data_IF_917451238236
#
_entry.id   IF_917451238236
#
_cell.length_a   1.000
_cell.length_b   1.000
_cell.length_c   1.000
_cell.angle_alpha   90.00
_cell.angle_beta   90.00
_cell.angle_gamma   90.00
#
_symmetry.space_group_name_H-M   'P 1'
#
loop_
_entity.id
_entity.type
_entity.pdbx_description
1 polymer ?
#
# COMPACT_ATOMS: atom_id res chain seq x y z
N UNK A 1 -5.44 12.23 -32.80
CA UNK A 1 -6.90 11.89 -32.16
C UNK A 1 -7.68 10.50 -33.32
N UNK A 2 -7.30 9.56 -32.69
CA UNK A 2 -8.06 8.03 -32.92
C UNK A 2 -9.06 8.03 -31.95
N UNK A 3 -10.46 8.24 -31.43
CA UNK A 3 -11.12 8.12 -31.06
C UNK A 3 -11.43 6.44 -31.14
N UNK A 4 -11.10 5.29 -30.57
CA UNK A 4 -11.65 4.27 -30.03
C UNK A 4 -10.72 2.93 -29.45
N UNK A 5 -9.92 3.70 -28.44
CA UNK A 5 -9.24 2.58 -27.74
C UNK A 5 -10.86 2.21 -26.54
N UNK A 6 -11.18 0.46 -27.66
CA UNK A 6 -12.06 -0.10 -26.70
C UNK A 6 -11.84 -0.28 -25.08
N UNK A 7 -12.72 0.53 -24.60
CA UNK A 7 -12.60 0.61 -22.93
C UNK A 7 -12.68 -0.72 -22.44
N UNK A 8 -11.64 -1.27 -21.91
CA UNK A 8 -11.38 -2.68 -21.91
C UNK A 8 -12.47 -2.90 -20.58
N UNK A 9 -13.06 -4.07 -20.31
CA UNK A 9 -13.89 -4.20 -19.15
C UNK A 9 -13.48 -4.17 -17.88
N UNK A 10 -14.05 -3.81 -16.73
CA UNK A 10 -13.28 -3.89 -15.35
C UNK A 10 -14.48 -4.30 -14.38
N UNK A 11 -14.98 -5.67 -14.27
CA UNK A 11 -15.72 -6.11 -13.54
C UNK A 11 -15.61 -5.83 -12.40
N UNK A 12 -16.57 -5.08 -11.28
CA UNK A 12 -16.61 -4.90 -9.89
C UNK A 12 -17.47 -6.26 -9.32
N UNK A 13 -17.74 -6.75 -9.60
CA UNK A 13 -18.87 -7.83 -9.32
C UNK A 13 -19.04 -9.03 -10.26
N UNK A 14 -18.72 -10.63 -9.54
CA UNK A 14 -19.32 -11.89 -10.23
C UNK A 14 -20.39 -11.82 -10.60
N UNK A 15 -21.04 -11.99 -11.26
CA UNK A 15 -22.34 -12.66 -11.90
C UNK A 15 -22.59 -14.19 -12.12
N UNK A 16 -22.09 -14.68 -12.36
CA UNK A 16 -21.57 -16.17 -12.31
C UNK A 16 -22.62 -17.18 -10.73
N UNK A 17 -23.46 -18.03 -11.35
CA UNK A 17 -23.99 -18.30 -10.46
C UNK A 17 -23.70 -19.89 -9.65
N UNK A 18 -23.61 -19.54 -8.86
CA UNK A 18 -23.16 -21.03 -7.79
C UNK A 18 -23.08 -22.27 -8.61
N UNK A 19 -23.93 -22.92 -9.51
CA UNK A 19 -23.52 -23.92 -10.64
C UNK A 19 -23.26 -23.67 -11.28
N UNK A 20 -22.49 -22.30 -12.27
CA UNK A 20 -21.96 -22.17 -13.08
C UNK A 20 -20.41 -21.99 -12.50
N UNK A 21 -20.27 -21.91 -11.10
CA UNK A 21 -18.85 -21.48 -10.44
C UNK A 21 -18.49 -23.36 -10.31
N UNK A 22 -19.74 -24.25 -9.72
CA UNK A 22 -18.96 -25.72 -10.05
C UNK A 22 -18.70 -26.21 -11.25
N UNK A 23 -19.31 -25.45 -12.24
CA UNK A 23 -19.12 -26.62 -13.44
C UNK A 23 -17.93 -25.95 -14.09
N UNK A 24 -17.43 -24.56 -14.26
CA UNK A 24 -16.37 -24.00 -14.79
C UNK A 24 -15.11 -23.71 -13.73
N UNK A 25 -15.40 -23.78 -12.77
CA UNK A 25 -13.99 -23.67 -11.93
C UNK A 25 -13.49 -24.85 -11.08
N UNK A 26 -12.18 -24.95 -10.79
CA UNK A 26 -12.08 -25.74 -9.32
C UNK A 26 -11.30 -25.07 -8.38
N UNK A 27 -11.09 -25.44 -7.37
CA UNK A 27 -10.73 -24.61 -6.03
C UNK A 27 -9.19 -25.18 -5.70
N UNK A 28 -7.57 -24.68 -6.11
CA UNK A 28 -6.60 -25.13 -5.45
C UNK A 28 -6.60 -24.84 -4.06
N UNK A 29 -5.94 -25.66 -3.19
CA UNK A 29 -5.08 -25.66 -1.95
C UNK A 29 -4.05 -25.93 -2.10
N UNK A 30 -3.02 -24.18 -1.85
CA UNK A 30 -1.69 -24.45 -2.13
C UNK A 30 -1.17 -24.95 -0.90
N UNK A 31 -0.03 -25.45 -0.87
CA UNK A 31 0.00 -25.53 0.78
C UNK A 31 1.68 -26.65 0.09
N UNK A 32 2.41 -26.03 -0.35
CA UNK A 32 3.99 -26.26 -1.06
C UNK A 32 4.87 -25.62 -0.75
N UNK A 33 4.57 -24.57 0.00
CA UNK A 33 5.56 -23.95 0.79
C UNK A 33 5.60 -24.56 2.13
N UNK A 34 6.69 -24.40 3.28
CA UNK A 34 7.51 -24.52 4.02
C UNK A 34 6.59 -23.38 4.91
N UNK A 35 6.28 -22.54 4.64
CA UNK A 35 6.35 -21.69 5.12
C UNK A 35 4.40 -21.48 5.55
N UNK A 36 3.62 -21.56 6.44
CA UNK A 36 2.62 -22.23 6.73
C UNK A 36 1.83 -20.57 6.53
N UNK A 37 2.32 -19.55 6.71
CA UNK A 37 1.71 -17.99 6.43
C UNK A 37 1.17 -17.87 4.96
N UNK A 38 2.25 -18.37 3.90
CA UNK A 38 1.84 -18.69 2.68
C UNK A 38 0.66 -19.75 1.74
N UNK A 39 -0.07 -20.64 2.80
CA UNK A 39 -0.49 -21.53 2.31
C UNK A 39 -2.25 -20.46 1.72
N UNK A 40 -2.81 -21.06 1.15
CA UNK A 40 -3.47 -20.40 0.49
C UNK A 40 -4.69 -21.54 -0.24
N UNK A 41 -6.19 -20.62 -0.80
CA UNK A 41 -6.62 -21.57 -1.60
C UNK A 41 -7.03 -19.99 -2.92
N UNK A 42 -7.39 -20.47 -4.24
CA UNK A 42 -7.67 -19.72 -5.05
C UNK A 42 -8.67 -20.65 -6.29
N UNK A 43 -9.73 -19.97 -6.65
CA UNK A 43 -10.61 -20.32 -7.51
C UNK A 43 -9.79 -20.22 -8.80
N UNK A 44 -9.58 -21.19 -9.91
CA UNK A 44 -9.35 -21.21 -11.10
C UNK A 44 -10.11 -22.33 -12.51
N UNK A 45 -10.09 -21.39 -13.47
CA UNK A 45 -10.67 -22.14 -14.72
C UNK A 45 -10.41 -23.83 -14.79
N UNK A 46 -11.13 -24.57 -15.13
CA UNK A 46 -11.04 -26.35 -15.01
C UNK A 46 -9.79 -26.19 -15.97
N UNK A 47 -9.33 -25.73 -16.53
CA UNK A 47 -8.67 -25.92 -18.07
C UNK A 47 -7.27 -25.14 -17.55
N UNK A 48 -6.86 -24.24 -16.59
CA UNK A 48 -5.89 -23.92 -15.50
C UNK A 48 -4.69 -24.88 -15.08
N UNK A 49 -4.34 -25.04 -14.52
CA UNK A 49 -3.22 -26.13 -13.76
C UNK A 49 -1.77 -25.90 -13.50
N UNK A 50 -1.31 -26.54 -12.45
CA UNK A 50 -0.26 -25.72 -11.89
C UNK A 50 1.09 -26.46 -12.75
N UNK A 51 1.70 -24.85 -13.14
CA UNK A 51 3.14 -25.28 -13.57
C UNK A 51 4.12 -25.48 -12.68
N UNK A 52 4.40 -24.14 -11.74
CA UNK A 52 5.01 -23.98 -11.04
C UNK A 52 4.59 -23.82 -9.59
N UNK A 53 4.97 -24.55 -8.54
CA UNK A 53 4.31 -25.08 -7.21
C UNK A 53 5.46 -24.25 -6.01
N UNK A 54 6.72 -24.71 -6.33
CA UNK A 54 7.65 -24.30 -6.01
C UNK A 54 8.15 -23.03 -5.42
N UNK A 55 8.38 -22.24 -3.98
CA UNK A 55 8.68 -21.14 -4.00
C UNK A 55 10.05 -20.64 -4.83
N UNK A 56 10.06 -19.76 -5.71
CA UNK A 56 11.32 -19.45 -6.23
C UNK A 56 11.86 -17.75 -6.46
N UNK A 57 12.63 -17.56 -6.62
CA UNK A 57 13.13 -16.19 -6.14
C UNK A 57 12.90 -15.97 -8.05
N UNK A 58 12.44 -14.62 -7.85
CA UNK A 58 11.93 -14.02 -9.21
C UNK A 58 13.29 -13.81 -9.92
N UNK A 59 14.13 -14.10 -11.55
CA UNK A 59 15.46 -13.64 -11.77
C UNK A 59 15.09 -11.55 -11.84
N UNK A 60 16.03 -11.23 -11.45
CA UNK A 60 16.71 -9.53 -11.74
C UNK A 60 15.92 -9.06 -10.59
N UNK A 61 14.65 -9.54 -9.65
CA UNK A 61 14.36 -9.19 -8.26
C UNK A 61 15.26 -9.68 -7.62
N UNK A 62 15.09 -9.00 -6.49
CA UNK A 62 16.27 -9.32 -5.34
C UNK A 62 15.66 -9.50 -4.15
N UNK A 63 13.97 -9.62 -4.21
CA UNK A 63 13.71 -9.93 -3.09
C UNK A 63 11.92 -10.53 -3.23
N UNK A 64 11.72 -10.67 -4.86
CA UNK A 64 10.12 -11.20 -5.08
C UNK A 64 10.33 -12.73 -5.34
N UNK A 65 9.32 -13.60 -5.05
CA UNK A 65 9.28 -14.77 -5.13
C UNK A 65 8.19 -15.02 -5.18
N UNK A 66 7.76 -16.01 -6.43
CA UNK A 66 6.68 -16.78 -7.57
C UNK A 66 6.33 -18.03 -6.23
N UNK A 67 5.67 -18.26 -5.96
CA UNK A 67 4.93 -19.18 -5.09
C UNK A 67 3.81 -20.33 -5.78
N UNK A 68 3.23 -19.25 -6.57
CA UNK A 68 2.02 -20.17 -7.25
C UNK A 68 2.12 -19.42 -9.20
N UNK A 69 2.19 -20.96 -10.27
CA UNK A 69 1.99 -19.99 -11.49
C UNK A 69 0.92 -21.21 -11.97
N UNK A 70 0.15 -20.85 -12.87
CA UNK A 70 -0.98 -21.37 -12.97
C UNK A 70 -0.96 -21.30 -14.39
N UNK A 71 -1.19 -21.97 -15.51
CA UNK A 71 -1.57 -21.96 -16.72
C UNK A 71 -2.73 -22.69 -17.71
N UNK A 72 -2.92 -22.54 -18.68
CA UNK A 72 -4.12 -23.07 -19.30
C UNK A 72 -3.26 -24.85 -20.28
N UNK A 73 -3.74 -25.42 -20.16
CA UNK A 73 -3.31 -26.82 -20.35
C UNK A 73 -2.94 -26.65 -21.72
N UNK A 74 -1.96 -27.34 -22.12
CA UNK A 74 -1.66 -27.12 -23.79
C UNK A 74 -2.42 -27.92 -24.42
N UNK A 75 -3.05 -27.17 -25.99
CA UNK A 75 -3.96 -28.17 -26.69
C UNK A 75 -5.27 -28.08 -26.07
N UNK A 76 -5.45 -27.43 -25.20
CA UNK A 76 -6.96 -26.45 -24.93
C UNK A 76 -7.48 -25.81 -26.19
N UNK A 77 -8.52 -25.96 -26.34
CA UNK A 77 -9.74 -24.90 -27.21
C UNK A 77 -9.84 -23.49 -26.48
N UNK A 78 -9.97 -23.11 -25.30
CA UNK A 78 -9.65 -22.14 -24.19
C UNK A 78 -8.62 -21.45 -24.20
N UNK A 79 -8.87 -19.82 -24.44
CA UNK A 79 -7.76 -19.17 -24.71
C UNK A 79 -6.93 -19.38 -23.27
N UNK A 80 -5.18 -18.82 -23.77
CA UNK A 80 -4.07 -18.78 -22.80
C UNK A 80 -4.17 -17.79 -22.11
N UNK A 81 -4.61 -18.28 -20.63
CA UNK A 81 -4.32 -17.45 -19.17
C UNK A 81 -3.06 -18.09 -18.26
N UNK A 82 -2.46 -17.22 -17.62
CA UNK A 82 -1.53 -17.60 -16.25
C UNK A 82 -2.01 -17.00 -15.47
N UNK A 83 -2.23 -17.57 -14.13
CA UNK A 83 -2.61 -16.49 -12.86
C UNK A 83 -0.91 -17.01 -12.19
N UNK A 84 -0.45 -16.04 -11.88
CA UNK A 84 0.70 -16.19 -10.86
C UNK A 84 0.37 -15.75 -9.37
N UNK A 85 1.11 -16.21 -8.54
CA UNK A 85 1.20 -15.65 -6.94
C UNK A 85 2.66 -15.40 -6.59
N UNK A 86 2.58 -14.47 -6.47
CA UNK A 86 4.10 -13.70 -5.76
C UNK A 86 3.54 -13.25 -4.44
N UNK A 87 5.09 -13.40 -3.44
CA UNK A 87 5.38 -12.85 -2.41
C UNK A 87 6.49 -11.77 -2.15
N UNK A 88 6.42 -10.94 -0.94
CA UNK A 88 7.42 -10.49 -0.17
C UNK A 88 7.13 -10.47 0.86
N UNK A 89 8.16 -10.91 2.07
CA UNK A 89 7.97 -10.83 3.40
C UNK A 89 8.55 -9.24 3.59
N UNK A 90 7.74 -8.50 4.85
CA UNK A 90 8.28 -7.61 5.47
C UNK A 90 8.61 -7.53 6.71
N UNK A 91 9.86 -6.79 7.06
CA UNK A 91 9.59 -6.47 8.65
C UNK A 91 9.19 -4.92 9.46
N UNK A 92 9.23 -4.15 8.72
CA UNK A 92 8.45 -3.01 8.44
C UNK A 92 7.02 -2.80 7.82
N UNK A 93 5.95 -2.13 8.60
CA UNK A 93 4.86 -2.10 7.79
C UNK A 93 5.19 -1.30 6.87
N UNK A 94 4.29 -1.49 5.42
CA UNK A 94 3.66 -0.51 4.56
C UNK A 94 2.61 -0.89 4.13
N UNK A 95 2.42 0.53 3.08
CA UNK A 95 0.87 0.03 2.14
C UNK A 95 0.78 -0.80 1.18
N UNK A 96 -0.19 -1.97 0.97
CA UNK A 96 -0.08 -2.77 -0.02
C UNK A 96 -0.10 -2.09 -1.36
N UNK A 97 -0.73 -1.33 -1.80
CA UNK A 97 -1.06 -0.53 -3.00
C UNK A 97 0.52 0.26 -3.19
N UNK A 98 0.88 0.89 -2.21
CA UNK A 98 2.59 1.20 -2.55
C UNK A 98 3.81 0.18 -2.94
N UNK A 99 3.25 -0.46 -2.40
CA UNK A 99 4.41 -1.83 -2.47
C UNK A 99 3.73 -2.50 -4.32
N UNK A 100 2.69 -2.72 -4.27
CA UNK A 100 1.82 -2.87 -6.10
C UNK A 100 2.81 -1.59 -7.30
N UNK A 101 2.50 -0.58 -6.68
CA UNK A 101 3.10 -0.05 -7.18
C UNK A 101 4.41 0.33 -7.90
N UNK A 102 5.59 -0.15 -7.15
CA UNK A 102 6.72 -0.99 -6.91
C UNK A 102 7.30 -1.62 -7.72
N UNK A 103 6.00 -2.63 -7.38
CA UNK A 103 6.42 -3.96 -8.02
C UNK A 103 5.82 -3.96 -9.54
N UNK A 104 4.44 -3.02 -10.25
CA UNK A 104 4.41 -3.15 -11.57
C UNK A 104 5.51 -2.11 -12.11
N UNK A 105 5.88 -0.81 -11.44
CA UNK A 105 7.01 -0.88 -11.93
C UNK A 105 8.23 -1.28 -12.45
N UNK A 106 8.54 -2.16 -11.86
CA UNK A 106 9.82 -3.06 -11.86
C UNK A 106 9.27 -4.00 -13.18
N UNK A 107 8.18 -4.42 -13.31
CA UNK A 107 7.82 -5.18 -13.92
C UNK A 107 7.21 -4.65 -15.69
N UNK A 108 7.42 -3.70 -15.61
CA UNK A 108 6.90 -2.85 -16.80
C UNK A 108 5.31 -2.93 -17.21
N UNK A 109 4.59 -3.31 -15.80
CA UNK A 109 2.86 -2.80 -16.01
C UNK A 109 2.38 -1.35 -16.42
N UNK A 110 1.46 -1.65 -17.11
CA UNK A 110 1.12 -0.29 -17.62
C UNK A 110 0.06 0.04 -17.05
N UNK A 111 -0.46 0.84 -15.56
CA UNK A 111 -2.21 1.26 -15.44
C UNK A 111 -2.94 1.11 -15.90
N UNK A 112 -4.11 0.76 -16.34
CA UNK A 112 -5.10 1.28 -17.43
C UNK A 112 -6.66 1.22 -16.30
N UNK A 113 -6.76 0.49 -15.34
CA UNK A 113 -7.67 1.08 -14.74
C UNK A 113 -7.41 0.74 -13.08
N UNK A 114 -7.39 1.16 -12.29
CA UNK A 114 -7.28 1.02 -10.69
C UNK A 114 -8.61 1.47 -9.52
N UNK A 115 -8.60 0.74 -9.22
CA UNK A 115 -9.67 0.74 -7.78
C UNK A 115 -9.15 0.52 -6.31
N UNK A 116 -9.09 1.22 -5.26
CA UNK A 116 -8.73 0.92 -4.09
C UNK A 116 -9.76 0.63 -3.21
N UNK A 117 -9.28 0.37 -2.24
CA UNK A 117 -9.74 0.05 -0.65
C UNK A 117 -8.86 0.51 0.28
N UNK A 118 -9.78 0.79 1.58
CA UNK A 118 -8.99 1.53 2.43
C UNK A 118 -9.33 0.65 3.58
N UNK A 119 -8.54 0.19 4.47
CA UNK A 119 -8.58 -0.73 5.74
C UNK A 119 -7.97 -0.05 6.79
N UNK A 120 -8.16 -0.66 8.07
CA UNK A 120 -7.10 -0.42 9.05
C UNK A 120 -5.50 -0.51 9.38
N UNK A 121 -4.79 -1.58 8.04
CA UNK A 121 -4.27 -1.94 7.58
C UNK A 121 -3.59 -1.28 6.24
N UNK A 122 -4.38 -0.02 6.19
CA UNK A 122 -3.50 0.68 4.67
C UNK A 122 -4.83 0.14 3.75
N UNK A 123 -3.96 0.59 2.65
CA UNK A 123 -5.09 0.79 1.36
C UNK A 123 -4.35 -0.37 0.34
N UNK A 124 -5.23 -1.00 -0.14
CA UNK A 124 -5.33 -1.98 -1.24
C UNK A 124 -5.76 -1.60 -2.80
N UNK A 125 -5.13 -2.17 -3.74
CA UNK A 125 -5.28 -1.88 -5.28
C UNK A 125 -5.67 -3.26 -6.00
N UNK A 126 -7.01 -2.77 -6.92
CA UNK A 126 -7.59 -3.85 -7.82
C UNK A 126 -6.64 -3.28 -8.74
N UNK A 127 -6.44 -3.89 -9.79
CA UNK A 127 -5.45 -2.86 -11.03
C UNK A 127 -5.74 -3.73 -12.27
N UNK A 128 -6.12 -2.99 -13.28
CA UNK A 128 -5.95 -3.57 -14.72
C UNK A 128 -4.61 -3.01 -15.12
N UNK A 129 -3.48 -4.13 -15.57
CA UNK A 129 -2.80 -3.88 -16.97
C UNK A 129 -2.57 -4.02 -17.61
N UNK A 130 -1.98 -3.21 -18.67
CA UNK A 130 -0.92 -3.40 -20.08
C UNK A 130 0.37 -3.64 -19.96
N UNK A 131 0.65 -4.80 -20.64
CA UNK A 131 2.45 -4.68 -20.53
C UNK A 131 2.69 -5.44 -22.08
N UNK A 132 3.67 -5.37 -23.17
CA UNK A 132 3.87 -5.97 -24.08
C UNK A 132 5.14 -7.03 -24.13
N UNK A 133 4.74 -7.99 -24.57
CA UNK A 133 5.56 -9.41 -24.52
C UNK A 133 5.58 -10.05 -25.82
N UNK A 134 6.93 -9.88 -25.90
CA UNK A 134 7.34 -10.72 -27.51
C UNK A 134 6.44 -10.40 -28.28
N UNK A 135 5.85 -8.80 -28.51
CA UNK A 135 5.24 -7.90 -30.09
C UNK A 135 3.49 -7.93 -29.36
N UNK A 136 3.58 -8.57 -28.71
CA UNK A 136 1.98 -8.95 -27.99
C UNK A 136 1.38 -8.21 -27.27
N UNK A 137 0.45 -7.79 -26.63
CA UNK A 137 -0.48 -6.68 -25.97
C UNK A 137 -0.63 -8.00 -24.85
N UNK A 138 -0.34 -7.47 -23.73
CA UNK A 138 -0.80 -8.58 -22.86
C UNK A 138 -1.35 -7.51 -21.55
N UNK A 139 -2.84 -7.91 -21.21
CA UNK A 139 -3.53 -7.36 -20.37
C UNK A 139 -3.47 -8.42 -19.08
N UNK A 140 -3.76 -8.06 -17.79
CA UNK A 140 -3.79 -8.83 -16.50
C UNK A 140 -4.13 -8.32 -15.20
N UNK A 141 -5.16 -8.42 -14.51
CA UNK A 141 -5.93 -7.91 -13.58
C UNK A 141 -4.68 -8.08 -12.44
N UNK A 142 -4.66 -7.52 -11.33
CA UNK A 142 -3.82 -7.38 -10.09
C UNK A 142 -4.13 -7.30 -8.93
N UNK A 143 -4.56 -8.61 -8.13
CA UNK A 143 -4.39 -7.69 -6.50
C UNK A 143 -3.48 -7.98 -5.38
N UNK A 144 -3.37 -7.11 -4.91
CA UNK A 144 -2.61 -6.96 -3.67
C UNK A 144 -3.26 -7.37 -2.39
N UNK A 145 -2.56 -8.31 -1.30
CA UNK A 145 -2.62 -8.31 0.30
C UNK A 145 -2.05 -8.77 1.00
N UNK A 146 -2.10 -8.58 1.99
CA UNK A 146 -0.60 -8.60 3.29
C UNK A 146 -1.72 -9.40 4.11
N UNK A 147 -0.76 -10.16 4.87
CA UNK A 147 -0.75 -10.89 5.57
C UNK A 147 0.34 -11.17 6.92
N UNK A 148 -0.34 -10.94 8.63
CA UNK A 148 0.83 -11.01 9.27
C UNK A 148 1.82 -12.64 9.23
N UNK A 149 3.06 -12.78 9.71
CA UNK A 149 3.53 -13.79 9.24
C UNK A 149 3.90 -14.15 11.10
N UNK A 150 2.90 -15.37 11.20
CA UNK A 150 3.39 -15.48 13.20
C UNK A 150 4.85 -16.38 13.54
N UNK A 151 5.13 -17.38 11.82
CA UNK A 151 6.60 -17.70 12.13
C UNK A 151 7.57 -17.20 12.53
N UNK A 152 7.39 -16.31 11.23
CA UNK A 152 8.73 -15.15 11.08
C UNK A 152 8.99 -13.84 11.79
N UNK A 153 7.36 -13.13 12.22
CA UNK A 153 7.33 -11.83 12.59
C UNK A 153 7.45 -10.93 11.28
N UNK A 154 6.38 -10.19 11.33
CA UNK A 154 6.65 -8.98 10.23
C UNK A 154 5.09 -9.78 9.14
N UNK A 155 4.67 -8.88 7.79
CA UNK A 155 4.11 -9.52 6.98
C UNK A 155 4.55 -10.07 5.81
N UNK A 156 3.50 -11.21 5.13
CA UNK A 156 3.82 -11.28 3.64
C UNK A 156 2.80 -10.58 3.15
N UNK A 157 3.44 -9.80 2.11
CA UNK A 157 3.10 -9.03 0.78
C UNK A 157 2.38 -10.13 -0.43
N UNK A 158 1.03 -10.39 -0.95
CA UNK A 158 0.86 -11.15 -1.73
C UNK A 158 0.57 -10.52 -3.05
N UNK A 159 0.74 -10.70 -4.02
CA UNK A 159 0.16 -10.21 -5.24
C UNK A 159 -0.43 -11.59 -6.18
N UNK A 160 -1.65 -11.43 -6.73
CA UNK A 160 -2.04 -12.40 -8.05
C UNK A 160 -2.37 -11.85 -8.66
N UNK A 161 -1.89 -12.02 -9.75
CA UNK A 161 -1.61 -11.47 -11.57
C UNK A 161 -2.25 -12.86 -11.96
N UNK A 162 -3.89 -12.31 -13.09
CA UNK A 162 -4.20 -12.80 -13.67
C UNK A 162 -3.69 -12.37 -15.58
N UNK A 163 -3.29 -13.05 -16.21
CA UNK A 163 -3.14 -12.11 -17.53
C UNK A 163 -3.49 -13.69 -18.55
N UNK A 164 -3.51 -12.78 -19.62
CA UNK A 164 -3.65 -12.86 -20.88
C UNK A 164 -3.48 -11.79 -22.09
N UNK A 165 -3.57 -12.45 -23.28
CA UNK A 165 -3.80 -11.92 -24.29
C UNK A 165 -4.82 -10.65 -24.48
N UNK A 166 -4.05 -9.20 -24.95
CA UNK A 166 -5.51 -8.22 -25.42
C UNK A 166 -6.41 -8.86 -26.30
N UNK A 167 -6.48 -9.71 -27.08
CA UNK A 167 -7.40 -9.88 -28.38
C UNK A 167 -8.77 -10.75 -27.14
N UNK A 168 -8.39 -11.76 -26.00
CA UNK A 168 -9.11 -12.43 -24.75
C UNK A 168 -9.31 -12.06 -23.66
N UNK A 169 -9.08 -10.62 -23.54
CA UNK A 169 -9.40 -10.30 -22.31
C UNK A 169 -11.08 -9.75 -22.21
N UNK A 170 -11.46 -9.62 -22.97
CA UNK A 170 -12.96 -9.31 -22.78
C UNK A 170 -13.89 -10.08 -23.15
N UNK A 171 -13.93 -11.45 -22.55
CA UNK A 171 -14.14 -12.79 -22.95
C UNK A 171 -13.95 -13.15 -21.20
N UNK A 172 -12.83 -13.01 -20.81
CA UNK A 172 -12.03 -13.36 -19.84
C UNK A 172 -11.92 -12.56 -18.32
N UNK A 173 -12.38 -11.10 -18.69
CA UNK A 173 -12.65 -10.31 -17.72
C UNK A 173 -13.24 -10.63 -16.27
N UNK A 174 -14.43 -11.20 -16.44
CA UNK A 174 -15.08 -11.70 -15.10
C UNK A 174 -14.43 -13.16 -14.33
N UNK A 175 -13.75 -14.05 -15.50
CA UNK A 175 -12.52 -14.99 -15.02
C UNK A 175 -11.59 -14.79 -13.55
N UNK A 176 -10.82 -13.73 -14.97
CA UNK A 176 -9.98 -12.74 -13.92
C UNK A 176 -10.06 -12.03 -12.68
N UNK A 177 -11.54 -11.26 -12.83
CA UNK A 177 -12.12 -11.09 -11.24
C UNK A 177 -12.13 -11.87 -10.70
N UNK A 178 -13.06 -13.53 -10.79
CA UNK A 178 -12.94 -14.87 -10.10
C UNK A 178 -11.88 -15.03 -9.31
N UNK A 179 -10.61 -14.98 -10.07
CA UNK A 179 -9.28 -16.16 -9.65
C UNK A 179 -8.77 -14.96 -8.47
N UNK A 180 -8.79 -13.55 -8.91
CA UNK A 180 -8.13 -12.94 -8.12
C UNK A 180 -8.75 -11.86 -7.22
N UNK A 181 -9.69 -11.92 -7.12
CA UNK A 181 -11.12 -11.39 -5.52
C UNK A 181 -11.29 -12.57 -4.78
N UNK A 182 -11.41 -13.73 -5.12
CA UNK A 182 -11.38 -15.40 -4.35
C UNK A 182 -10.26 -15.77 -4.22
N UNK A 183 -9.08 -15.16 -4.18
CA UNK A 183 -8.21 -15.64 -3.63
C UNK A 183 -7.90 -15.70 -2.01
N UNK A 184 -7.91 -16.40 -0.82
CA UNK A 184 -7.70 -16.58 0.23
C UNK A 184 -6.72 -17.53 1.22
N UNK A 185 -6.14 -16.29 2.18
CA UNK A 185 -5.46 -17.45 2.75
C UNK A 185 -5.74 -18.45 3.81
N UNK A 186 -4.85 -19.34 3.96
CA UNK A 186 -5.45 -20.84 4.90
C UNK A 186 -5.14 -19.99 6.28
N UNK A 187 -4.21 -19.90 6.77
CA UNK A 187 -3.93 -19.38 8.23
C UNK A 187 -3.91 -17.61 7.81
N UNK A 188 -4.82 -17.18 7.74
CA UNK A 188 -5.29 -15.55 8.17
C UNK A 188 -5.20 -15.14 9.22
N UNK A 189 -3.91 -14.07 9.11
CA UNK A 189 -4.16 -13.32 10.50
C UNK A 189 -5.60 -12.32 10.77
N UNK A 190 -5.93 -12.09 11.75
CA UNK A 190 -6.82 -10.86 11.64
C UNK A 190 -5.80 -9.43 12.17
N UNK A 191 -4.69 -10.05 11.94
CA UNK A 191 -3.72 -8.73 11.98
C UNK A 191 -3.21 -8.32 11.03
N UNK A 192 -3.37 -7.67 10.05
CA UNK A 192 -2.74 -7.10 8.82
C UNK A 192 -1.88 -6.09 8.49
N UNK A 193 -1.15 -5.92 9.50
CA UNK A 193 0.12 -5.20 9.84
C UNK A 193 1.15 -5.80 10.04
N UNK A 194 2.73 -5.71 9.57
CA UNK A 194 3.96 -5.87 9.90
C UNK A 194 4.42 -5.97 11.05
N UNK A 195 4.25 -5.27 11.99
CA UNK A 195 4.12 -5.26 13.23
C UNK A 195 3.53 -4.45 14.04
N UNK A 196 3.41 -4.45 15.59
CA UNK A 196 2.84 -4.03 16.28
C UNK A 196 2.85 -2.54 16.45
N UNK A 197 2.02 -2.41 17.26
CA UNK A 197 1.56 -0.61 17.29
C UNK A 197 1.79 -0.52 18.82
N UNK A 198 2.92 0.85 19.17
CA UNK A 198 2.72 1.61 20.25
C UNK A 198 2.21 2.33 20.68
N UNK A 199 1.17 3.30 21.81
CA UNK A 199 0.52 4.41 22.02
C UNK A 199 1.13 5.52 22.49
N UNK A 200 1.21 6.79 22.14
CA UNK A 200 1.27 7.92 22.75
C UNK A 200 0.13 8.31 23.24
N UNK A 201 -0.01 8.98 24.34
CA UNK A 201 -0.75 10.14 24.56
C UNK A 201 -0.13 11.42 25.06
N UNK A 202 -0.42 12.42 24.79
CA UNK A 202 -0.26 14.02 25.18
C UNK A 202 -1.42 14.85 25.63
N UNK A 203 -1.35 15.19 26.88
CA UNK A 203 -1.94 16.23 27.50
C UNK A 203 -2.10 17.50 27.54
N UNK A 204 -0.85 18.05 26.49
CA UNK A 204 -0.68 19.55 26.48
C UNK A 204 -0.20 19.57 25.23
N UNK A 205 -0.68 20.58 24.76
CA UNK A 205 -2.21 21.85 24.76
C UNK A 205 -3.01 21.08 24.64
N UNK A 206 -3.59 20.20 24.84
CA UNK A 206 -4.78 19.39 24.32
C UNK A 206 -4.64 18.21 24.56
N UNK A 207 -5.71 17.14 24.67
CA UNK A 207 -5.61 15.52 24.25
C UNK A 207 -5.23 15.01 22.78
N UNK A 208 -4.53 14.65 23.10
CA UNK A 208 -3.95 13.97 21.75
C UNK A 208 -3.50 12.37 21.94
N UNK A 209 -3.79 11.89 21.00
CA UNK A 209 -3.90 10.23 21.59
C UNK A 209 -3.52 9.27 19.57
N UNK A 210 -2.43 8.38 20.11
CA UNK A 210 -2.75 7.58 18.69
C UNK A 210 -1.57 6.47 18.92
N UNK A 211 -1.33 5.96 17.65
CA UNK A 211 -0.74 4.60 17.53
C UNK A 211 0.57 5.40 16.52
N UNK A 212 1.47 4.34 16.94
CA UNK A 212 2.67 4.45 16.13
C UNK A 212 3.29 2.79 15.94
N UNK A 213 4.36 2.91 14.66
CA UNK A 213 4.81 1.47 14.72
C UNK A 213 5.77 1.09 15.70
N UNK A 214 6.02 0.23 16.11
CA UNK A 214 6.55 -1.01 17.52
C UNK A 214 8.17 -0.17 16.91
N UNK A 215 8.73 -0.52 15.82
CA UNK A 215 9.81 0.05 15.32
C UNK A 215 10.76 0.73 15.24
N UNK A 216 9.35 2.21 15.49
CA UNK A 216 10.05 3.55 15.99
C UNK A 216 9.94 3.92 17.14
N UNK A 217 11.50 4.50 17.29
CA UNK A 217 12.02 4.81 18.62
C UNK A 217 11.58 6.51 18.68
N UNK A 218 10.51 6.53 19.86
CA UNK A 218 10.04 7.85 20.35
C UNK A 218 10.29 8.57 21.12
N UNK A 219 10.93 10.35 20.59
CA UNK A 219 10.96 11.36 21.95
C UNK A 219 10.50 13.01 21.74
N UNK A 220 9.74 12.34 23.28
CA UNK A 220 9.34 13.64 23.27
C UNK A 220 9.96 14.87 23.61
N UNK A 221 9.89 15.59 22.95
CA UNK A 221 10.91 17.02 22.94
C UNK A 221 10.62 18.13 23.49
N UNK A 222 9.27 18.50 23.51
CA UNK A 222 9.06 20.02 24.03
C UNK A 222 6.98 20.23 24.16
N UNK A 223 6.55 20.50 24.58
CA UNK A 223 5.27 20.40 25.36
C UNK A 223 4.58 21.48 26.08
N UNK A 224 4.04 22.21 25.87
CA UNK A 224 3.54 23.83 26.37
C UNK A 224 2.51 24.08 25.77
N UNK A 225 1.62 25.38 26.73
CA UNK A 225 0.53 25.62 26.18
C UNK A 225 -0.11 26.25 25.20
N UNK A 226 1.10 26.49 24.15
CA UNK A 226 1.03 26.92 23.12
C UNK A 226 0.69 25.66 21.95
N UNK A 227 1.88 24.59 21.84
CA UNK A 227 2.12 23.57 21.10
C UNK A 227 2.90 22.29 22.02
N UNK A 228 2.99 21.49 21.39
CA UNK A 228 3.29 20.18 21.14
C UNK A 228 4.24 19.96 20.48
N UNK A 229 5.49 19.27 20.75
CA UNK A 229 6.33 18.67 19.53
C UNK A 229 6.90 17.23 19.97
N UNK A 230 6.66 16.26 19.17
CA UNK A 230 7.92 14.82 19.23
C UNK A 230 8.28 14.49 18.06
N UNK A 231 8.99 13.64 18.02
CA UNK A 231 10.22 12.85 16.88
C UNK A 231 9.75 11.61 17.05
N UNK A 232 9.44 10.97 16.26
CA UNK A 232 9.99 9.63 16.13
C UNK A 232 11.50 8.81 14.99
N UNK A 233 12.17 8.38 15.45
CA UNK A 233 13.08 7.79 14.49
C UNK A 233 13.14 6.23 14.22
N UNK A 234 13.13 5.77 13.18
CA UNK A 234 13.38 4.63 12.83
C UNK A 234 14.90 3.69 13.12
N UNK A 235 15.57 3.08 13.90
CA UNK A 235 16.47 2.41 14.10
C UNK A 235 16.62 1.63 12.98
N UNK A 236 17.87 1.53 12.15
CA UNK A 236 18.54 0.34 11.07
C UNK A 236 18.87 0.82 10.32
N UNK A 237 19.34 1.62 9.37
CA UNK A 237 19.92 2.05 8.49
C UNK A 237 21.12 2.94 8.16
N UNK A 238 22.38 2.32 7.16
CA UNK A 238 23.34 2.80 7.12
C UNK A 238 22.80 4.44 6.27
N UNK A 239 21.79 4.41 5.49
CA UNK A 239 22.02 5.71 4.96
C UNK A 239 20.28 6.41 4.71
N UNK A 240 20.50 7.26 5.64
CA UNK A 240 19.33 8.05 6.13
C UNK A 240 18.03 7.57 7.18
N UNK A 241 18.72 7.57 7.50
CA UNK A 241 17.24 6.89 8.74
C UNK A 241 15.99 7.88 8.48
N UNK A 242 14.98 7.06 8.60
CA UNK A 242 13.60 7.09 8.10
C UNK A 242 13.16 8.30 9.59
N UNK A 243 12.73 9.28 9.61
CA UNK A 243 12.57 10.24 10.98
C UNK A 243 10.92 11.03 10.46
N UNK A 244 10.39 11.39 11.84
CA UNK A 244 8.84 12.13 11.60
C UNK A 244 9.48 12.98 12.46
N UNK A 245 8.97 14.14 12.15
CA UNK A 245 8.40 15.42 13.08
C UNK A 245 6.91 15.51 13.34
N UNK A 246 6.33 15.99 14.71
CA UNK A 246 5.20 16.10 14.74
C UNK A 246 4.69 17.00 15.65
N UNK A 247 3.45 17.56 15.17
CA UNK A 247 3.68 19.47 15.83
C UNK A 247 2.19 19.29 15.88
N UNK A 248 1.34 19.18 17.54
CA UNK A 248 0.33 19.68 17.73
C UNK A 248 0.65 21.06 17.92
N UNK A 249 -0.54 22.31 17.25
CA UNK A 249 -0.65 23.74 17.79
C UNK A 249 -2.29 23.97 18.69
N UNK A 250 -2.14 24.50 19.75
CA UNK A 250 -3.02 25.38 20.53
C UNK A 250 -4.33 25.82 19.08
N UNK A 251 -5.23 25.63 19.98
CA UNK A 251 -6.74 26.12 19.02
C UNK A 251 -6.19 27.72 18.70
N UNK A 252 -5.87 28.16 18.13
CA UNK A 252 -6.30 29.82 17.81
C UNK A 252 -6.93 29.69 16.22
N UNK A 253 -7.69 30.51 16.39
CA UNK A 253 -8.87 30.60 14.97
C UNK A 253 -7.86 31.46 14.02
N UNK A 254 -6.66 32.18 14.38
CA UNK A 254 -5.74 33.19 13.28
C UNK A 254 -5.32 32.29 12.55
N UNK A 255 -4.59 30.71 13.20
CA UNK A 255 -3.90 30.11 12.19
C UNK A 255 -4.66 29.55 11.00
N UNK A 256 -3.80 29.53 10.40
CA UNK A 256 -4.44 28.89 8.90
C UNK A 256 -3.43 28.10 7.96
N UNK A 257 -3.94 27.64 6.98
CA UNK A 257 -3.04 26.54 6.47
C UNK A 257 -1.82 26.95 5.60
N UNK A 258 -1.91 28.51 5.15
CA UNK A 258 -1.38 29.03 4.16
C UNK A 258 0.33 29.38 5.46
N UNK A 259 -0.57 29.55 6.43
CA UNK A 259 0.63 30.14 7.81
C UNK A 259 1.65 28.97 8.09
N UNK A 260 0.89 27.97 8.34
CA UNK A 260 1.28 26.84 8.55
C UNK A 260 2.47 26.21 7.19
N UNK A 261 2.12 25.66 6.01
CA UNK A 261 2.96 25.85 5.17
C UNK A 261 4.27 26.47 4.84
N UNK A 262 3.88 27.95 5.07
CA UNK A 262 5.15 29.00 4.81
C UNK A 262 6.06 28.54 5.84
N UNK A 263 5.63 28.46 7.19
CA UNK A 263 6.26 27.63 8.31
C UNK A 263 7.08 26.33 8.00
N UNK A 264 6.43 25.74 7.40
CA UNK A 264 7.26 24.50 6.97
C UNK A 264 8.17 24.65 5.92
N UNK A 265 7.96 25.73 5.22
CA UNK A 265 8.87 26.01 3.65
C UNK A 265 9.92 27.16 4.42
N UNK A 266 9.81 28.01 5.08
CA UNK A 266 10.48 28.81 5.96
C UNK A 266 11.87 27.29 6.57
N UNK A 267 11.62 26.19 7.45
CA UNK A 267 11.83 25.65 8.43
C UNK A 267 13.09 25.17 7.67
N UNK A 268 12.36 24.29 6.45
CA UNK A 268 13.32 23.50 5.37
C UNK A 268 14.59 24.39 5.14
N UNK A 269 13.99 25.42 4.32
CA UNK A 269 14.83 27.20 4.39
C UNK A 269 15.80 27.09 5.09
N UNK A 270 15.86 27.45 6.31
CA UNK A 270 16.73 27.81 7.37
C UNK A 270 17.63 26.72 7.50
N UNK A 271 17.11 25.33 7.28
CA UNK A 271 17.92 24.11 7.44
C UNK A 271 18.68 23.72 6.40
N UNK A 272 18.45 24.78 5.52
CA UNK A 272 19.20 24.42 3.86
C UNK A 272 19.03 23.45 3.30
N UNK A 273 17.88 22.66 2.85
CA UNK A 273 17.27 21.74 2.17
C UNK A 273 16.51 23.17 1.04
N UNK A 274 17.63 22.26 -0.29
CA UNK A 274 17.49 22.93 -1.50
C UNK A 274 15.59 22.04 -1.89
N UNK A 275 14.83 22.92 -1.76
CA UNK A 275 13.34 22.20 -2.19
C UNK A 275 13.40 22.58 -3.56
N UNK A 276 14.00 21.14 -4.51
CA UNK A 276 13.38 21.48 -5.76
C UNK A 276 12.17 22.06 -6.59
N UNK A 277 11.22 22.01 -5.94
CA UNK A 277 9.72 22.20 -6.12
C UNK A 277 8.87 23.20 -5.79
N UNK A 278 7.80 24.26 -6.00
CA UNK A 278 6.77 24.66 -5.43
C UNK A 278 6.34 24.08 -4.41
N UNK A 279 6.39 23.92 -3.15
CA UNK A 279 5.96 23.12 -2.20
C UNK A 279 4.19 23.56 -2.42
N UNK A 280 3.29 22.85 -2.88
CA UNK A 280 1.82 23.04 -2.70
C UNK A 280 1.03 21.50 -2.09
N UNK A 281 0.45 21.26 -1.21
CA UNK A 281 0.02 20.22 -0.60
C UNK A 281 -1.77 20.16 -1.40
N UNK A 282 -2.11 18.91 -1.67
CA UNK A 282 -3.28 18.31 -2.17
C UNK A 282 -4.35 18.02 -0.83
N UNK A 283 -5.15 18.70 -1.35
CA UNK A 283 -6.78 18.30 -0.42
C UNK A 283 -6.81 16.67 -0.19
N UNK A 284 -6.80 16.17 1.18
CA UNK A 284 -7.21 14.87 1.11
C UNK A 284 -8.82 14.41 0.94
N UNK A 285 -8.76 14.33 -0.24
CA UNK A 285 -11.45 13.92 0.01
C UNK A 285 -11.63 12.70 1.00
N UNK A 286 -10.37 11.66 1.13
CA UNK A 286 -11.28 10.52 1.82
C UNK A 286 -10.50 10.13 3.04
N UNK A 287 -10.62 11.57 3.78
CA UNK A 287 -9.66 11.34 5.07
C UNK A 287 -10.14 9.98 6.24
N UNK A 288 -9.65 8.70 6.57
CA UNK A 288 -10.06 7.97 7.28
C UNK A 288 -10.34 8.04 8.46
N UNK A 289 -9.72 8.90 9.24
CA UNK A 289 -9.61 9.48 10.81
C UNK A 289 -11.40 10.63 10.64
N UNK A 290 -12.13 10.59 10.98
CA UNK A 290 -13.44 11.02 11.29
C UNK A 290 -13.50 12.12 12.19
N UNK A 291 -12.37 11.93 12.67
CA UNK A 291 -12.37 13.21 13.83
C UNK A 291 -11.29 14.40 13.36
N UNK A 292 -10.77 14.08 11.83
CA UNK A 292 -9.90 15.35 11.08
C UNK A 292 -11.20 15.84 10.26
N UNK A 293 -11.76 17.06 10.97
CA UNK A 293 -11.89 17.82 9.62
C UNK A 293 -11.27 18.14 8.35
N UNK A 294 -9.96 18.54 8.61
CA UNK A 294 -9.63 19.25 7.05
C UNK A 294 -8.10 18.58 7.26
N UNK A 295 -7.71 17.67 5.86
CA UNK A 295 -6.43 17.19 5.88
C UNK A 295 -5.65 17.49 4.20
N UNK A 296 -4.59 17.86 4.55
CA UNK A 296 -3.74 17.91 3.62
C UNK A 296 -2.38 17.26 3.11
N UNK A 297 -2.13 16.82 2.32
CA UNK A 297 -0.61 16.13 1.98
C UNK A 297 0.08 16.40 0.67
N UNK A 298 1.36 16.31 0.93
CA UNK A 298 2.30 16.30 -0.32
C UNK A 298 3.26 15.23 -0.02
N UNK A 299 4.42 15.13 -1.06
CA UNK A 299 5.33 14.52 -1.04
C UNK A 299 6.69 15.20 -1.93
N UNK A 300 7.78 15.64 -1.44
CA UNK A 300 8.21 16.63 -1.90
C UNK A 300 10.09 16.11 -2.15
N UNK A 301 10.36 16.33 -3.31
CA UNK A 301 12.04 15.71 -3.52
C UNK A 301 13.00 17.19 -2.91
N UNK A 302 13.86 16.58 -1.67
CA UNK A 302 14.73 17.57 -1.14
C UNK A 302 16.01 16.77 -1.67
N UNK A 303 17.02 17.90 -2.02
CA UNK A 303 18.60 17.96 -1.74
C UNK A 303 19.10 18.47 -0.40
N UNK A 304 20.23 18.15 -0.12
CA UNK A 304 20.97 18.68 1.17
C UNK A 304 22.14 19.36 0.28
N UNK A 305 22.95 19.69 1.29
CA UNK A 305 24.18 20.84 0.49
C UNK A 305 25.23 19.83 0.26
N UNK A 306 25.04 18.28 0.87
CA UNK A 306 25.86 17.48 0.71
C UNK A 306 25.35 16.59 -1.02
N UNK A 307 24.50 16.72 -1.63
CA UNK A 307 24.04 16.79 -2.99
C UNK A 307 23.28 15.17 -2.51
N UNK A 308 22.84 14.73 -1.00
CA UNK A 308 22.12 13.76 -0.53
C UNK A 308 20.65 13.92 -1.43
N UNK A 309 20.10 13.08 -1.73
CA UNK A 309 19.02 13.35 -2.10
C UNK A 309 18.29 12.40 -1.42
N UNK A 310 16.56 13.41 -1.06
CA UNK A 310 15.93 12.77 0.08
C UNK A 310 14.31 12.79 -0.55
N UNK A 311 13.38 12.05 -0.01
CA UNK A 311 11.96 12.93 0.23
C UNK A 311 11.50 13.38 1.49
N UNK A 312 10.58 14.50 1.59
CA UNK A 312 9.78 15.04 2.60
C UNK A 312 8.41 14.60 2.51
N UNK A 313 7.90 14.11 3.42
CA UNK A 313 6.69 13.82 3.29
C UNK A 313 5.84 14.78 4.61
N UNK A 314 4.58 15.11 3.83
CA UNK A 314 3.94 16.69 4.99
C UNK A 314 2.76 16.00 4.79
N UNK A 315 2.22 16.44 5.72
CA UNK A 315 0.49 16.02 6.54
C UNK A 315 0.35 17.27 6.82
N UNK A 316 -0.71 18.09 6.66
CA UNK A 316 -1.46 19.04 7.54
C UNK A 316 -2.63 19.07 7.99
N UNK A 317 -3.46 19.21 8.95
CA UNK A 317 -4.82 19.13 9.12
C UNK A 317 -5.05 19.66 10.44
N UNK A 318 -6.21 19.32 10.52
CA UNK A 318 -7.79 19.89 11.82
C UNK A 318 -7.92 19.10 12.49
N UNK A 319 -8.06 18.71 13.60
CA UNK A 319 -8.29 17.60 14.84
C UNK A 319 -9.06 19.05 15.42
N UNK A 320 -10.76 18.49 16.16
CA UNK A 320 -11.31 19.60 16.90
C UNK A 320 -10.51 20.48 16.95
N UNK A 321 -10.53 21.17 15.83
CA UNK A 321 -10.41 22.56 15.60
C UNK A 321 -9.10 23.40 16.27
N UNK A 322 -8.02 22.26 16.42
CA UNK A 322 -6.73 22.78 16.97
C UNK A 322 -5.74 22.43 15.34
N UNK A 323 -4.45 22.65 15.39
CA UNK A 323 -3.64 22.53 13.97
C UNK A 323 -2.55 21.06 14.64
N UNK A 324 -2.51 20.36 13.49
CA UNK A 324 -1.69 19.69 13.44
C UNK A 324 -0.72 19.52 11.76
N UNK A 325 0.86 19.59 12.07
CA UNK A 325 1.34 19.25 10.73
C UNK A 325 2.52 17.73 11.31
N UNK A 326 2.97 17.43 10.22
CA UNK A 326 4.06 16.15 10.34
C UNK A 326 4.90 16.36 9.10
N UNK A 327 6.40 16.24 9.18
CA UNK A 327 7.19 16.04 8.54
C UNK A 327 7.79 14.96 8.66
N UNK A 328 7.66 13.78 7.49
CA UNK A 328 8.44 12.37 7.36
C UNK A 328 9.88 13.10 6.69
N UNK A 329 10.88 12.35 7.05
CA UNK A 329 11.84 12.73 6.35
C UNK A 329 12.45 11.09 5.38
N UNK A 330 12.76 10.95 4.59
CA UNK A 330 13.14 8.90 3.86
C UNK A 330 14.54 9.64 2.84
N UNK A 331 15.11 8.58 2.60
CA UNK A 331 15.49 8.61 1.43
C UNK A 331 15.13 8.57 -0.07
N UNK A 332 15.25 9.09 -0.91
CA UNK A 332 14.60 8.98 -2.23
C UNK A 332 14.19 7.60 -2.88
N UNK A 333 13.24 8.15 -3.40
CA UNK A 333 11.61 6.54 -3.14
C UNK A 333 12.93 5.23 -4.41
N UNK A 334 13.51 6.24 -5.19
CA UNK A 334 13.77 5.54 -6.83
C UNK A 334 15.77 4.73 -5.92
N UNK A 335 15.84 5.69 -4.84
CA UNK A 335 17.13 5.35 -4.37
C UNK A 335 16.89 4.12 -3.79
N UNK A 336 15.80 4.13 -2.64
CA UNK A 336 15.31 3.20 -1.78
C UNK A 336 14.14 3.25 -0.78
N UNK A 337 13.06 2.53 -1.84
CA UNK A 337 11.61 2.22 -1.55
C UNK A 337 11.28 2.46 -0.39
N UNK A 338 11.98 1.46 0.30
CA UNK A 338 11.53 0.69 1.43
C UNK A 338 11.22 1.72 2.71
N UNK A 339 12.48 2.67 2.59
CA UNK A 339 13.13 3.86 3.20
C UNK A 339 11.53 5.18 3.58
N UNK A 340 11.19 5.26 2.49
CA UNK A 340 10.23 5.85 2.07
C UNK A 340 9.31 5.47 2.21
N UNK A 341 8.37 4.37 2.23
CA UNK A 341 7.36 3.61 1.87
C UNK A 341 7.18 3.59 3.59
N UNK A 342 8.27 3.17 4.36
CA UNK A 342 7.82 2.71 5.78
C UNK A 342 7.29 4.66 6.96
N UNK A 343 8.02 5.54 6.32
CA UNK A 343 7.79 6.57 6.71
C UNK A 343 6.53 7.47 6.52
N UNK A 344 6.18 6.79 5.44
CA UNK A 344 4.59 7.68 4.43
C UNK A 344 3.59 6.40 5.44
N UNK A 345 4.03 5.54 6.05
CA UNK A 345 3.05 4.29 6.41
C UNK A 345 2.53 4.62 7.77
N UNK A 346 4.20 4.73 8.54
CA UNK A 346 3.53 5.43 10.07
C UNK A 346 3.00 6.39 10.02
N UNK A 347 3.50 7.68 9.29
CA UNK A 347 2.66 8.57 9.35
C UNK A 347 0.66 8.80 9.02
N UNK A 348 0.70 7.68 8.04
CA UNK A 348 -0.67 7.19 7.63
C UNK A 348 -1.21 6.42 8.84
N UNK A 349 -0.15 5.47 9.90
CA UNK A 349 -1.05 5.04 10.88
C UNK A 349 -1.48 6.11 11.71
N UNK A 350 -0.21 7.02 11.77
CA UNK A 350 -0.45 8.17 13.30
C UNK A 350 -2.19 8.90 13.06
N UNK A 351 -1.74 9.45 11.73
CA UNK A 351 -3.22 9.78 11.32
C UNK A 351 -4.49 9.45 11.44
N UNK A 352 -4.54 8.20 10.89
CA UNK A 352 -5.55 7.30 10.84
C UNK A 352 -6.42 7.13 12.59
N UNK A 353 -5.10 7.17 13.46
CA UNK A 353 -5.71 6.41 14.86
C UNK A 353 -5.53 7.64 15.97
N UNK A 354 -4.86 9.21 15.39
CA UNK A 354 -5.14 9.90 15.96
C UNK A 354 -6.78 10.86 16.38
N UNK A 355 -6.45 10.62 18.15
CA UNK A 355 -7.85 10.55 19.19
C UNK A 355 -9.23 9.14 18.50
N UNK A 356 -8.64 8.11 17.85
CA UNK A 356 -9.41 7.74 17.40
C UNK A 356 -9.09 5.89 17.35
N UNK A 357 -9.21 5.43 18.61
CA UNK A 357 -8.61 4.17 18.95
C UNK A 357 -9.64 3.39 18.79
N UNK A 358 -11.14 3.63 18.50
CA UNK A 358 -12.11 2.47 18.39
C UNK A 358 -12.52 2.31 16.58
N UNK A 359 -11.22 2.44 15.98
CA UNK A 359 -11.51 2.44 14.74
C UNK A 359 -12.08 1.33 14.55
N UNK A 360 -13.62 0.80 14.07
CA UNK A 360 -14.67 -0.41 14.00
C UNK A 360 -14.22 -0.32 12.33
N UNK A 361 -13.95 -0.80 11.21
CA UNK A 361 -14.03 -1.35 10.42
C UNK A 361 -14.83 -2.50 9.37
N UNK A 362 -15.85 -2.38 8.73
CA UNK A 362 -16.17 -3.26 8.04
C UNK A 362 -14.63 -3.97 7.02
N UNK A 363 -14.06 -5.05 7.53
CA UNK A 363 -13.01 -5.38 6.45
C UNK A 363 -13.79 -6.12 5.46
N UNK A 364 -14.72 -5.00 4.33
CA UNK A 364 -15.26 -5.69 3.35
C UNK A 364 -14.11 -5.84 2.18
N UNK A 365 -12.86 -6.02 2.33
CA UNK A 365 -12.16 -6.78 1.47
C UNK A 365 -11.68 -7.88 1.51
N UNK A 366 -11.78 -8.47 2.91
CA UNK A 366 -11.80 -9.90 2.70
C UNK A 366 -12.87 -10.33 3.44
N UNK A 367 -13.73 -9.84 3.43
CA UNK A 367 -15.55 -10.48 3.88
C UNK A 367 -15.79 -10.66 2.57
N UNK A 368 -16.24 -12.08 2.17
CA UNK A 368 -17.21 -12.95 1.23
C UNK A 368 -18.02 -13.02 1.50
N UNK A 369 -19.13 -12.06 0.63
CA UNK A 369 -20.93 -12.22 0.56
C UNK A 369 -20.96 -13.27 -0.06
#
# INVERSE_FOLDING_TARGET
MNTDDNKLSFPESVTYSFEHQKEHFWRCCYTSSDATSLHYKILLPLEVKPVRIKPELIAETNDLYAVGCYQTISGSEYPFVEIDVVYKHIDNDIDASDWLDKVLSLLGEIVVHRRDYDSVSGKYSDVLTSNEFDGDKVISRIRVFKNYDFEHKGANLIMVKASCSHKDYESLAEDFLHCVKFFTLVNDSKWHLAEELKSINLDVPANYSFFYPNSWQYTERYNNEKMSYFSLSLEGTKIIPGSISGYFLCHDTTINKEMICNLIIENLTNNKYSVTDEIRLNEERSVFNKNISELWSGTFSVSDEQNRNGELIVSVGRIENAWFYFIGTSADRTSNFMSWAVVKRAMDIIINFLNNYDLSYEDNFYEQK
#
